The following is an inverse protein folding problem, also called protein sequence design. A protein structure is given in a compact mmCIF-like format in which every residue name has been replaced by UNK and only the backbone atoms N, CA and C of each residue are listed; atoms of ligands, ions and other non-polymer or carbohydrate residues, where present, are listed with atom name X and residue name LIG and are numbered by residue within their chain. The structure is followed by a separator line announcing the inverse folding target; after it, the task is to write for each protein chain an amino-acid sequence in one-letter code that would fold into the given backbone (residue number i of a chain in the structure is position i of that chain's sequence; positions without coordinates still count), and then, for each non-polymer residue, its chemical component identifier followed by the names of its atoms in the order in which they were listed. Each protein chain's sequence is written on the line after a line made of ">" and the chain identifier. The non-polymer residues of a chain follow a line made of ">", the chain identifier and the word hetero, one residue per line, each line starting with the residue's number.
data_IF_531559204262
#
_entry.id   IF_531559204262
#
_cell.length_a   1.000
_cell.length_b   1.000
_cell.length_c   1.000
_cell.angle_alpha   90.00
_cell.angle_beta   90.00
_cell.angle_gamma   90.00
#
_symmetry.space_group_name_H-M   'P 1'
#
loop_
_entity.id
_entity.type
_entity.pdbx_description
1 polymer ?
#
# COMPACT_ATOMS: atom_id res chain seq x y z
N UNK A 1 -14.32 -10.31 1.14
CA UNK A 1 -14.40 -11.03 -0.34
C UNK A 1 -13.09 -10.64 -0.91
N UNK A 2 -12.11 -11.28 -1.54
CA UNK A 2 -11.05 -10.87 -2.65
C UNK A 2 -11.44 -10.11 -3.83
N UNK A 3 -13.11 -10.28 -4.04
CA UNK A 3 -13.54 -9.42 -5.30
C UNK A 3 -14.07 -8.35 -4.46
N UNK A 4 -14.05 -7.24 -3.56
CA UNK A 4 -15.37 -6.23 -3.36
C UNK A 4 -14.86 -5.33 -4.25
N UNK A 5 -16.42 -4.56 -4.62
CA UNK A 5 -16.45 -3.32 -5.11
C UNK A 5 -15.80 -2.00 -5.00
N UNK A 6 -15.33 -1.57 -6.06
CA UNK A 6 -14.65 0.18 -5.26
C UNK A 6 -15.60 0.72 -4.74
N UNK A 7 -14.92 1.40 -3.43
CA UNK A 7 -15.43 2.36 -3.05
C UNK A 7 -16.56 3.20 -3.96
N UNK A 8 -16.84 3.99 -3.30
CA UNK A 8 -17.90 4.95 -3.51
C UNK A 8 -16.86 6.30 -2.90
N UNK A 9 -15.94 6.96 -3.77
CA UNK A 9 -15.49 8.30 -3.60
C UNK A 9 -16.12 9.28 -4.14
N UNK A 10 -15.39 10.58 -3.97
CA UNK A 10 -15.95 12.33 -4.24
C UNK A 10 -14.84 12.58 -5.37
N UNK A 11 -15.39 12.98 -6.04
CA UNK A 11 -14.74 14.00 -7.33
C UNK A 11 -13.17 14.30 -6.62
N UNK A 12 -13.09 15.07 -5.60
CA UNK A 12 -12.08 15.25 -5.20
C UNK A 12 -10.93 13.98 -5.00
N UNK A 13 -11.13 13.28 -4.33
CA UNK A 13 -10.53 11.90 -4.31
C UNK A 13 -10.54 11.22 -5.42
N UNK A 14 -11.22 10.94 -6.50
CA UNK A 14 -11.00 10.47 -7.99
C UNK A 14 -10.16 11.15 -8.50
N UNK A 15 -9.59 12.42 -8.60
CA UNK A 15 -8.89 13.67 -9.27
C UNK A 15 -7.25 13.17 -8.39
N UNK A 16 -7.12 12.94 -7.30
CA UNK A 16 -6.09 12.02 -6.61
C UNK A 16 -5.76 11.35 -6.55
N UNK A 17 -6.53 10.09 -6.96
CA UNK A 17 -6.31 8.79 -7.47
C UNK A 17 -5.76 8.32 -8.39
N UNK A 18 -6.42 9.67 -9.72
CA UNK A 18 -5.99 9.41 -11.20
C UNK A 18 -4.55 10.12 -11.35
N UNK A 19 -4.20 11.25 -10.39
CA UNK A 19 -2.99 11.61 -10.16
C UNK A 19 -1.98 10.79 -9.52
N UNK A 20 -2.15 10.31 -8.38
CA UNK A 20 -1.44 9.31 -7.83
C UNK A 20 -0.83 7.79 -9.01
N UNK A 21 -2.09 7.21 -9.33
CA UNK A 21 -1.76 6.19 -10.23
C UNK A 21 -1.09 6.71 -11.66
N UNK A 22 -1.29 7.98 -12.31
CA UNK A 22 -0.55 7.98 -13.19
C UNK A 22 1.13 8.34 -12.92
N UNK A 23 1.55 8.71 -11.57
CA UNK A 23 2.93 8.75 -11.14
C UNK A 23 3.56 7.81 -11.09
N UNK A 24 2.67 6.83 -10.31
CA UNK A 24 3.17 5.09 -10.44
C UNK A 24 3.13 4.41 -11.34
N UNK A 25 2.24 5.01 -12.58
CA UNK A 25 2.67 4.03 -14.09
C UNK A 25 3.95 4.69 -14.73
N UNK A 26 4.23 6.43 -14.48
CA UNK A 26 5.23 6.90 -15.11
C UNK A 26 6.74 6.09 -14.22
N UNK A 27 6.41 5.24 -12.71
CA UNK A 27 7.72 5.33 -12.08
C UNK A 27 7.67 3.54 -12.65
N UNK A 28 6.83 3.10 -13.47
CA UNK A 28 7.02 1.66 -14.15
C UNK A 28 7.31 0.78 -12.95
N UNK A 29 5.87 1.06 -11.85
CA UNK A 29 5.92 0.31 -10.74
C UNK A 29 4.49 -0.49 -10.48
N UNK A 30 3.28 -0.12 -11.43
CA UNK A 30 2.49 -0.54 -12.24
C UNK A 30 2.51 -0.64 -13.78
N UNK A 31 1.32 -1.50 -14.52
CA UNK A 31 0.95 -1.73 -15.96
C UNK A 31 -0.65 -1.63 -15.83
N UNK A 32 -1.05 -1.21 -16.42
CA UNK A 32 -2.28 -1.66 -17.34
C UNK A 32 -2.25 -3.06 -17.55
N UNK A 33 -3.38 -3.50 -17.03
CA UNK A 33 -3.48 -5.12 -17.83
C UNK A 33 -4.27 -5.41 -19.07
N UNK A 34 -3.46 -6.43 -19.78
CA UNK A 34 -4.43 -6.01 -21.53
C UNK A 34 -5.41 -6.73 -21.42
N UNK A 35 -6.58 -6.22 -22.57
CA UNK A 35 -7.69 -7.07 -22.79
C UNK A 35 -7.82 -8.28 -22.85
N UNK A 36 -6.95 -9.37 -23.09
CA UNK A 36 -6.93 -10.57 -22.65
C UNK A 36 -6.17 -11.23 -21.67
N UNK A 37 -5.74 -10.88 -20.53
CA UNK A 37 -5.53 -11.09 -18.84
C UNK A 37 -6.74 -10.99 -18.13
N UNK A 38 -6.68 -12.71 -17.69
CA UNK A 38 -7.53 -12.53 -16.74
C UNK A 38 -7.40 -12.22 -15.34
N UNK A 39 -8.36 -11.32 -14.41
CA UNK A 39 -7.74 -10.95 -12.97
C UNK A 39 -8.47 -11.90 -12.20
N UNK A 40 -8.21 -12.54 -11.18
CA UNK A 40 -8.45 -13.06 -10.64
C UNK A 40 -8.96 -12.22 -9.25
N UNK A 41 -7.63 -11.50 -8.65
CA UNK A 41 -8.27 -11.05 -7.77
C UNK A 41 -7.98 -9.00 -7.84
N UNK A 42 -9.12 -8.38 -7.35
CA UNK A 42 -8.94 -6.74 -7.41
C UNK A 42 -8.79 -6.46 -5.90
N UNK A 43 -7.92 -5.60 -5.67
CA UNK A 43 -7.47 -5.19 -4.25
C UNK A 43 -8.16 -3.25 -4.52
N UNK A 44 -9.59 -2.92 -3.82
CA UNK A 44 -9.98 -1.71 -4.06
C UNK A 44 -8.91 -0.74 -3.44
N UNK A 45 -8.57 0.46 -4.04
CA UNK A 45 -7.88 1.66 -3.53
C UNK A 45 -8.37 2.54 -2.73
N UNK A 46 -7.90 3.17 -1.81
CA UNK A 46 -8.60 4.42 -1.15
C UNK A 46 -7.39 5.79 -0.85
N UNK A 47 -7.86 6.54 -0.82
CA UNK A 47 -6.79 7.88 -0.48
C UNK A 47 -7.30 8.31 1.52
N UNK A 48 -5.83 8.34 1.80
CA UNK A 48 -5.91 8.76 3.15
C UNK A 48 -5.40 10.22 3.42
N UNK A 49 -5.88 11.08 3.84
CA UNK A 49 -5.32 12.51 3.59
C UNK A 49 -4.28 12.70 5.70
N UNK A 50 -3.11 13.39 5.28
CA UNK A 50 -2.34 13.46 6.23
C UNK A 50 -1.47 14.65 5.83
N UNK A 51 -1.21 15.62 6.94
CA UNK A 51 -0.93 16.62 7.04
C UNK A 51 -0.98 17.68 5.39
N UNK A 52 -2.46 17.61 5.01
CA UNK A 52 -2.94 18.21 3.65
C UNK A 52 -2.38 17.51 2.76
N UNK A 53 -2.03 16.34 2.70
CA UNK A 53 -0.97 15.42 1.83
C UNK A 53 -2.47 14.43 1.34
N UNK A 54 -2.21 13.80 0.24
CA UNK A 54 -2.74 12.66 -0.23
C UNK A 54 -1.72 11.49 -0.04
N UNK A 55 -2.47 10.16 0.29
CA UNK A 55 -1.33 8.79 0.09
C UNK A 55 -2.23 8.60 -0.72
N UNK A 56 -1.70 7.02 -1.67
CA UNK A 56 -2.84 6.34 -2.26
C UNK A 56 -2.67 4.78 -1.14
N UNK A 57 -3.32 4.21 -0.86
CA UNK A 57 -3.18 3.27 -0.26
C UNK A 57 -4.23 1.76 -1.19
N UNK A 58 -3.73 0.75 -1.18
CA UNK A 58 -4.49 -0.23 -1.41
C UNK A 58 -5.10 -1.29 -0.05
N UNK A 59 -6.26 -1.70 -0.35
CA UNK A 59 -6.65 -2.48 1.07
C UNK A 59 -6.39 -3.48 0.56
N UNK A 60 -5.55 -4.37 1.35
CA UNK A 60 -5.37 -5.71 1.26
C UNK A 60 -5.38 -6.50 2.68
N UNK A 61 -6.91 -6.16 2.82
CA UNK A 61 -7.13 -6.68 4.49
C UNK A 61 -7.62 -8.38 4.11
N UNK A 62 -8.71 -8.36 3.03
CA UNK A 62 -8.83 -9.41 2.72
C UNK A 62 -7.80 -10.32 1.68
N UNK A 63 -7.00 -9.92 1.34
CA UNK A 63 -5.53 -10.74 0.98
C UNK A 63 -4.64 -10.86 2.28
N UNK A 64 -4.65 -9.99 2.94
CA UNK A 64 -3.43 -10.53 3.93
C UNK A 64 -4.16 -11.75 4.86
N UNK A 65 -5.87 -12.03 4.81
CA UNK A 65 -5.88 -12.93 5.72
C UNK A 65 -6.32 -14.31 5.26
N UNK A 66 -5.87 -14.07 3.78
CA UNK A 66 -6.24 -15.22 2.73
C UNK A 66 -3.97 -15.78 2.86
N UNK A 67 -3.14 -15.28 2.84
CA UNK A 67 -1.80 -15.19 3.10
C UNK A 67 -1.29 -15.86 4.67
N UNK A 68 -0.37 -17.09 4.38
CA UNK A 68 0.59 -17.10 5.42
C UNK A 68 1.25 -16.54 5.35
N UNK A 69 1.27 -15.51 7.04
CA UNK A 69 2.67 -14.93 7.09
C UNK A 69 4.21 -15.55 7.32
N UNK A 70 5.23 -15.14 6.18
CA UNK A 70 6.59 -15.65 6.45
C UNK A 70 7.15 -14.71 6.98
N UNK A 71 7.14 -15.09 8.31
CA UNK A 71 7.86 -13.93 9.39
C UNK A 71 9.26 -13.75 9.30
N UNK A 72 10.26 -13.26 8.80
CA UNK A 72 11.93 -12.71 8.73
C UNK A 72 11.85 -12.05 10.05
N UNK A 73 12.72 -12.77 10.72
CA UNK A 73 13.58 -12.03 12.23
C UNK A 73 13.77 -10.78 12.00
N UNK A 74 12.94 -9.48 12.45
CA UNK A 74 13.05 -8.10 12.20
C UNK A 74 13.74 -8.22 13.60
N UNK A 75 14.44 -7.37 14.03
CA UNK A 75 15.16 -7.09 15.35
C UNK A 75 14.55 -6.27 15.76
N UNK A 76 13.71 -6.15 16.95
CA UNK A 76 13.15 -4.97 17.37
C UNK A 76 14.28 -3.88 18.19
N UNK A 77 14.05 -2.32 18.04
CA UNK A 77 14.62 -1.11 18.28
C UNK A 77 14.78 -1.59 19.80
N UNK A 78 15.30 -1.48 20.74
CA UNK A 78 15.14 -1.26 22.21
C UNK A 78 14.62 0.00 22.24
N UNK A 79 14.13 0.70 23.35
CA UNK A 79 13.41 1.77 23.41
C UNK A 79 14.42 2.27 24.64
N UNK A 80 15.24 1.28 25.05
CA UNK A 80 15.95 1.79 26.24
C UNK A 80 17.28 2.81 25.16
N UNK A 81 17.82 4.22 25.83
CA UNK A 81 19.24 4.86 25.14
C UNK A 81 20.04 3.80 25.80
N UNK A 82 20.43 3.16 26.97
CA UNK A 82 21.20 2.41 27.07
C UNK A 82 22.05 1.11 26.08
N UNK A 83 21.12 0.84 25.87
CA UNK A 83 21.46 0.01 24.20
C UNK A 83 22.45 0.70 23.45
N UNK A 84 22.35 1.86 23.28
CA UNK A 84 23.25 2.91 22.80
C UNK A 84 24.85 2.85 22.62
N UNK A 85 25.18 2.33 23.62
CA UNK A 85 26.51 2.51 23.83
C UNK A 85 27.33 2.22 22.92
N UNK A 86 28.64 3.50 22.26
CA UNK A 86 29.39 3.02 21.07
C UNK A 86 30.64 2.28 22.10
N UNK A 87 30.90 1.47 20.86
CA UNK A 87 31.94 0.65 21.41
C UNK A 87 33.32 1.74 21.54
N UNK A 88 33.94 1.29 22.78
CA UNK A 88 35.14 2.36 23.64
C UNK A 88 36.03 1.65 22.21
N UNK A 89 36.90 3.00 21.32
CA UNK A 89 38.03 2.10 20.54
C UNK A 89 38.88 3.28 21.46
#
# INVERSE_FOLDING_TARGET
>A
MLRGPSYSESLETRKEIEKHINKILDMDVIRKIGHNEIVEIKTPVLITWHDGKSRFCGDFRALNNHKKADRYPIPRIPHSPESWQKPNI
#
